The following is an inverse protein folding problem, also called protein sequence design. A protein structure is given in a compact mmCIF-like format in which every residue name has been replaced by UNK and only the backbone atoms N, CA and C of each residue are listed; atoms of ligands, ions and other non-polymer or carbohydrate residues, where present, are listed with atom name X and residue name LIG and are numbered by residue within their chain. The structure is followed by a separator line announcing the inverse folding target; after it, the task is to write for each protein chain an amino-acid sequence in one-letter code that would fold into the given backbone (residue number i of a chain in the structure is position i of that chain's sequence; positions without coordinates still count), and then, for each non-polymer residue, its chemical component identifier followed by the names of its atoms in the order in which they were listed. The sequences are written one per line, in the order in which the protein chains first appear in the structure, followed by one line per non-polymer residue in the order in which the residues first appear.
data_IF_949987445748
#
_entry.id   IF_949987445748
#
_cell.length_a   1.000
_cell.length_b   1.000
_cell.length_c   1.000
_cell.angle_alpha   90.00
_cell.angle_beta   90.00
_cell.angle_gamma   90.00
#
_symmetry.space_group_name_H-M   'P 1'
#
loop_
_entity.id
_entity.type
_entity.pdbx_description
1 polymer ?
#
# COMPACT_ATOMS: atom_id res chain seq x y z
N UNK A 1 46.40 43.10 -9.83
CA UNK A 1 47.71 41.70 -10.11
C UNK A 1 46.13 40.55 -9.29
N UNK A 2 45.58 40.00 -10.12
CA UNK A 2 46.62 39.20 -11.11
C UNK A 2 45.42 38.99 -12.16
N UNK A 3 45.47 39.07 -13.34
CA UNK A 3 44.78 38.17 -14.32
C UNK A 3 44.60 36.99 -14.89
N UNK A 4 43.52 37.55 -15.59
CA UNK A 4 43.06 35.39 -16.16
C UNK A 4 43.99 34.75 -17.20
N UNK A 5 43.92 33.43 -17.01
CA UNK A 5 44.17 32.60 -18.18
C UNK A 5 43.48 31.36 -17.91
N UNK A 6 42.66 31.09 -18.53
CA UNK A 6 41.79 29.42 -18.72
C UNK A 6 41.90 29.06 -20.16
N UNK A 7 42.83 28.44 -20.68
CA UNK A 7 43.37 27.50 -21.57
C UNK A 7 43.93 26.29 -21.31
N UNK A 8 42.71 24.99 -22.15
CA UNK A 8 43.10 24.02 -22.75
C UNK A 8 43.96 22.97 -21.76
N UNK A 9 43.16 21.79 -20.99
CA UNK A 9 43.83 20.67 -21.47
C UNK A 9 42.74 19.70 -21.63
N UNK A 10 42.90 19.52 -22.83
CA UNK A 10 41.61 17.96 -23.23
C UNK A 10 42.43 16.72 -23.04
N UNK A 11 41.93 16.02 -21.46
CA UNK A 11 42.39 14.72 -21.73
C UNK A 11 41.52 13.93 -21.76
N UNK A 12 41.73 13.22 -23.02
CA UNK A 12 41.54 12.20 -24.32
C UNK A 12 40.24 10.99 -23.00
N UNK A 13 39.17 11.10 -23.17
CA UNK A 13 37.91 9.57 -22.79
C UNK A 13 39.07 8.54 -22.61
N UNK A 14 38.81 7.70 -21.65
CA UNK A 14 39.65 6.70 -21.49
C UNK A 14 38.63 5.70 -22.08
N UNK A 15 39.23 4.76 -23.77
CA UNK A 15 38.86 3.79 -24.09
C UNK A 15 38.44 3.03 -23.17
N UNK A 16 37.23 2.25 -23.29
CA UNK A 16 36.62 0.96 -22.68
C UNK A 16 37.43 0.09 -23.22
N UNK A 17 38.04 -1.23 -22.29
CA UNK A 17 38.61 -2.37 -23.09
C UNK A 17 37.50 -3.44 -23.65
N UNK A 18 37.62 -3.64 -24.36
CA UNK A 18 36.77 -4.22 -25.30
C UNK A 18 36.41 -5.49 -25.16
N UNK A 19 36.81 -6.40 -23.99
CA UNK A 19 37.45 -8.08 -23.40
C UNK A 19 36.47 -8.03 -22.12
N UNK A 20 35.15 -7.20 -21.77
CA UNK A 20 34.71 -8.61 -20.74
C UNK A 20 33.69 -9.03 -21.42
N UNK A 21 33.91 -10.30 -21.20
CA UNK A 21 33.29 -12.03 -21.22
C UNK A 21 32.56 -11.63 -19.93
N UNK A 22 31.65 -11.32 -19.74
CA UNK A 22 30.73 -11.25 -18.47
C UNK A 22 30.64 -12.94 -18.85
N UNK A 23 31.34 -13.68 -17.82
CA UNK A 23 30.62 -15.14 -17.34
C UNK A 23 29.63 -14.43 -16.38
N UNK A 24 28.66 -14.33 -16.81
CA UNK A 24 27.41 -14.34 -15.73
C UNK A 24 27.35 -16.31 -15.61
N UNK A 25 28.06 -16.87 -14.82
CA UNK A 25 27.84 -17.96 -13.80
C UNK A 25 27.03 -18.16 -13.11
N UNK A 26 25.36 -18.11 -14.02
CA UNK A 26 24.60 -18.56 -13.50
C UNK A 26 24.51 -19.83 -12.55
N UNK A 27 24.65 -19.36 -10.90
CA UNK A 27 24.61 -20.29 -9.69
C UNK A 27 23.17 -21.35 -10.49
N UNK A 28 24.19 -22.68 -10.06
CA UNK A 28 23.17 -23.80 -10.50
C UNK A 28 21.78 -23.23 -9.40
N UNK A 29 20.61 -23.60 -9.80
CA UNK A 29 19.17 -23.40 -9.23
C UNK A 29 19.41 -24.37 -8.52
N UNK A 30 19.34 -24.29 -7.26
CA UNK A 30 18.72 -25.10 -5.38
C UNK A 30 17.83 -24.51 -5.58
N UNK A 31 16.62 -25.66 -6.32
CA UNK A 31 15.45 -25.80 -5.72
C UNK A 31 14.91 -25.72 -4.49
N UNK A 32 14.20 -24.61 -4.69
CA UNK A 32 13.19 -25.04 -3.53
C UNK A 32 13.45 -23.16 -2.55
N UNK A 33 13.13 -21.92 -3.09
CA UNK A 33 12.76 -20.80 -1.98
C UNK A 33 12.17 -21.42 -0.75
N UNK A 34 13.18 -21.17 0.80
CA UNK A 34 12.32 -21.23 2.13
C UNK A 34 11.27 -20.71 1.84
N UNK A 35 9.89 -21.57 2.36
CA UNK A 35 9.09 -20.93 2.68
C UNK A 35 8.46 -20.04 3.65
N UNK A 36 8.31 -18.83 3.67
CA UNK A 36 7.77 -17.91 4.58
C UNK A 36 7.20 -18.63 5.91
N UNK A 37 8.24 -18.79 6.49
CA UNK A 37 7.44 -19.15 8.00
C UNK A 37 7.02 -18.42 8.90
N UNK A 38 5.95 -18.42 9.58
CA UNK A 38 5.50 -17.61 10.72
C UNK A 38 6.20 -18.16 11.58
N UNK A 39 6.03 -17.08 12.69
CA UNK A 39 6.54 -17.34 14.30
C UNK A 39 5.86 -18.75 14.90
N UNK A 40 6.29 -18.89 16.29
CA UNK A 40 5.62 -19.96 16.65
C UNK A 40 4.38 -19.82 17.16
N UNK A 41 3.55 -20.67 16.97
CA UNK A 41 2.19 -20.41 17.14
C UNK A 41 1.48 -19.66 18.45
N UNK A 42 2.10 -19.64 19.27
CA UNK A 42 2.34 -19.23 20.78
C UNK A 42 2.47 -18.07 20.72
N UNK A 43 3.63 -17.29 19.73
CA UNK A 43 3.94 -15.58 19.75
C UNK A 43 3.00 -15.12 18.58
N UNK A 44 2.29 -15.73 17.79
CA UNK A 44 1.32 -15.46 16.75
C UNK A 44 0.42 -14.59 17.72
N UNK A 45 -0.05 -16.25 18.39
CA UNK A 45 -1.49 -15.94 19.39
C UNK A 45 -1.34 -14.77 20.51
N UNK A 46 -0.13 -14.53 20.73
CA UNK A 46 0.24 -13.34 22.23
C UNK A 46 -0.12 -12.03 21.30
N UNK A 47 0.51 -12.12 20.11
CA UNK A 47 0.61 -11.13 19.22
C UNK A 47 -0.46 -10.34 18.74
N UNK A 48 -1.69 -11.86 18.07
CA UNK A 48 -2.91 -10.90 18.11
C UNK A 48 -4.15 -10.90 18.95
N UNK A 49 -3.67 -11.04 20.28
CA UNK A 49 -4.60 -11.06 21.68
C UNK A 49 -4.08 -9.52 22.01
N UNK A 50 -2.29 -9.25 21.63
CA UNK A 50 -2.03 -7.89 22.29
C UNK A 50 -2.67 -7.02 21.06
N UNK A 51 -3.22 -6.92 20.32
CA UNK A 51 -3.34 -6.20 19.15
C UNK A 51 -4.87 -5.96 18.63
N UNK A 52 -5.29 -7.30 19.60
CA UNK A 52 -7.20 -7.47 19.67
C UNK A 52 -7.77 -8.17 18.53
N UNK A 53 -6.50 -8.65 17.41
CA UNK A 53 -6.78 -9.11 15.52
C UNK A 53 -7.95 -9.68 15.88
N UNK A 54 -8.34 -10.64 16.65
CA UNK A 54 -9.91 -11.75 17.07
C UNK A 54 -11.09 -10.34 16.87
N UNK A 55 -11.40 -9.35 17.33
CA UNK A 55 -12.37 -8.19 17.35
C UNK A 55 -11.74 -7.55 16.09
N UNK A 56 -10.96 -6.95 15.82
CA UNK A 56 -10.78 -6.63 14.26
C UNK A 56 -11.33 -7.38 13.00
N UNK A 57 -10.65 -8.64 13.35
CA UNK A 57 -11.01 -9.49 12.20
C UNK A 57 -12.56 -9.77 12.56
N UNK A 58 -13.45 -9.68 13.44
CA UNK A 58 -14.73 -9.77 13.18
C UNK A 58 -15.44 -8.54 12.74
N UNK A 59 -15.04 -7.64 11.97
CA UNK A 59 -15.65 -6.29 11.91
C UNK A 59 -15.08 -6.50 10.17
N UNK A 60 -14.10 -7.44 9.87
CA UNK A 60 -13.43 -7.50 8.25
C UNK A 60 -13.94 -8.32 7.97
N UNK A 61 -14.30 -9.47 8.45
CA UNK A 61 -14.60 -10.66 7.79
C UNK A 61 -16.50 -10.42 7.78
N UNK A 62 -17.25 -9.38 8.71
CA UNK A 62 -18.57 -8.88 8.13
C UNK A 62 -19.35 -8.43 7.37
N UNK A 63 -20.09 -9.33 6.32
CA UNK A 63 -20.48 -9.32 5.17
C UNK A 63 -21.57 -8.21 5.20
N UNK A 64 -22.06 -6.78 5.58
CA UNK A 64 -23.16 -6.74 5.86
C UNK A 64 -23.50 -5.89 4.85
N UNK A 65 -22.64 -5.21 3.84
CA UNK A 65 -23.07 -5.42 2.27
C UNK A 65 -22.96 -5.89 1.21
N UNK A 66 -23.51 -7.23 1.07
CA UNK A 66 -22.99 -8.29 0.56
C UNK A 66 -22.95 -7.65 -1.41
N UNK A 67 -24.15 -6.79 -1.56
CA UNK A 67 -23.65 -6.36 -3.03
C UNK A 67 -22.57 -5.81 -3.53
N UNK A 68 -22.40 -5.25 -2.31
CA UNK A 68 -20.58 -4.51 -2.38
C UNK A 68 -19.73 -4.69 -2.12
N UNK A 69 -19.21 -5.23 -3.48
CA UNK A 69 -18.34 -6.19 -4.03
C UNK A 69 -16.58 -5.88 -3.13
N UNK A 70 -16.53 -4.83 -3.19
CA UNK A 70 -15.56 -4.13 -2.84
C UNK A 70 -15.14 -3.75 -0.76
N UNK A 71 -16.46 -4.02 -0.14
CA UNK A 71 -16.57 -4.17 0.87
C UNK A 71 -15.53 -4.74 1.81
N UNK A 72 -15.26 -6.21 1.85
CA UNK A 72 -13.83 -6.96 2.24
C UNK A 72 -12.37 -6.34 2.53
N UNK A 73 -12.06 -5.12 1.49
CA UNK A 73 -11.18 -4.63 1.02
C UNK A 73 -11.09 -3.21 1.25
N UNK A 74 -12.48 -2.14 1.03
CA UNK A 74 -12.71 -0.68 1.51
C UNK A 74 -13.16 -0.65 3.58
N UNK A 75 -13.67 -1.31 3.82
CA UNK A 75 -13.39 -1.90 5.38
C UNK A 75 -12.88 -1.48 6.09
N UNK A 76 -12.03 -2.33 6.00
CA UNK A 76 -10.45 -2.27 6.95
C UNK A 76 -9.67 -1.28 6.76
N UNK A 77 -9.50 -0.79 5.22
CA UNK A 77 -9.00 0.53 4.78
C UNK A 77 -9.70 1.46 5.46
N UNK A 78 -10.55 2.30 5.36
CA UNK A 78 -11.66 2.70 6.45
C UNK A 78 -11.19 3.11 7.66
N UNK A 79 -11.06 1.60 8.18
CA UNK A 79 -10.81 1.67 9.86
C UNK A 79 -9.76 1.66 10.23
N UNK A 80 -8.21 1.40 9.28
CA UNK A 80 -6.76 1.86 9.41
C UNK A 80 -6.61 3.15 9.34
N UNK A 81 -7.64 3.80 8.31
CA UNK A 81 -7.76 5.46 8.04
C UNK A 81 -8.54 5.92 9.47
N UNK A 82 -9.42 5.56 10.10
CA UNK A 82 -9.89 6.03 11.63
C UNK A 82 -8.97 5.61 12.26
N UNK A 83 -8.24 4.65 12.64
CA UNK A 83 -7.41 4.65 13.67
C UNK A 83 -6.12 5.52 13.62
N UNK A 84 -5.69 6.02 12.53
CA UNK A 84 -4.79 6.91 12.04
C UNK A 84 -5.43 8.46 12.51
N UNK A 85 -6.68 8.57 12.55
CA UNK A 85 -7.28 9.95 13.26
C UNK A 85 -6.95 9.98 14.47
N UNK A 86 -7.36 8.36 15.37
CA UNK A 86 -7.24 8.23 16.75
C UNK A 86 -5.99 8.46 17.21
N UNK A 87 -5.35 8.47 16.02
CA UNK A 87 -3.85 8.23 16.44
C UNK A 87 -3.29 9.47 16.25
N UNK A 88 -3.90 10.47 15.29
CA UNK A 88 -3.13 11.61 15.51
C UNK A 88 -3.57 12.32 16.87
N UNK A 89 -4.83 11.94 17.17
CA UNK A 89 -5.40 12.79 18.78
C UNK A 89 -4.37 12.42 19.78
N UNK A 90 -3.73 11.22 20.01
CA UNK A 90 -3.04 10.40 20.49
C UNK A 90 -1.56 11.36 21.04
N UNK A 91 -0.79 11.40 19.88
CA UNK A 91 0.25 11.75 18.92
C UNK A 91 0.30 13.15 19.86
N UNK A 92 -0.38 13.95 19.00
CA UNK A 92 -0.70 15.45 19.26
C UNK A 92 -1.13 15.93 20.84
N UNK A 93 -1.64 15.09 21.73
CA UNK A 93 -1.55 15.42 23.16
C UNK A 93 -0.91 14.60 23.72
N UNK A 94 0.03 13.59 23.71
CA UNK A 94 1.15 13.37 24.28
C UNK A 94 2.07 14.45 25.27
N UNK A 95 1.87 14.79 26.41
CA UNK A 95 2.70 15.33 26.86
C UNK A 95 3.57 15.02 27.42
N UNK A 96 4.40 14.34 26.87
CA UNK A 96 6.06 13.95 27.20
C UNK A 96 7.05 15.43 26.61
N UNK A 97 7.67 15.95 27.40
CA UNK A 97 8.79 17.20 26.26
C UNK A 97 10.05 16.42 25.25
N UNK A 98 10.29 14.97 24.78
CA UNK A 98 10.66 14.58 24.10
C UNK A 98 10.36 13.98 22.69
N UNK A 99 9.21 14.14 22.73
CA UNK A 99 7.88 13.94 21.67
C UNK A 99 8.09 15.11 20.61
N UNK A 100 8.51 14.95 19.23
CA UNK A 100 8.82 15.52 18.51
C UNK A 100 7.46 15.64 17.35
N UNK A 101 6.50 16.58 18.29
CA UNK A 101 5.20 16.03 17.74
C UNK A 101 4.74 17.15 16.57
N UNK A 102 5.89 17.82 15.92
CA UNK A 102 5.72 18.47 14.79
C UNK A 102 6.34 16.83 13.37
N UNK A 103 7.07 16.55 14.30
CA UNK A 103 7.71 15.36 12.60
C UNK A 103 6.27 14.33 12.70
N UNK A 104 6.36 13.98 14.17
CA UNK A 104 5.15 13.01 14.02
C UNK A 104 3.76 13.94 13.18
N UNK A 105 2.86 14.91 13.58
CA UNK A 105 2.47 15.82 12.89
C UNK A 105 2.19 15.75 11.49
N UNK A 106 3.26 15.46 10.59
CA UNK A 106 4.03 15.71 9.28
C UNK A 106 3.43 14.32 8.93
N UNK A 107 4.42 12.96 9.22
CA UNK A 107 4.13 11.72 8.96
C UNK A 107 2.99 11.40 9.30
N UNK A 108 2.05 11.52 10.08
CA UNK A 108 0.76 11.24 10.34
C UNK A 108 -0.16 11.75 9.22
N UNK A 109 0.04 12.95 8.80
CA UNK A 109 -0.61 13.92 7.87
C UNK A 109 -0.34 12.78 6.60
N UNK A 110 0.62 13.07 6.24
CA UNK A 110 1.24 12.54 4.88
C UNK A 110 0.57 10.71 4.69
N UNK A 111 0.71 9.92 5.92
CA UNK A 111 0.23 8.75 5.89
C UNK A 111 -1.73 8.61 5.78
N UNK A 112 -2.07 9.56 6.53
CA UNK A 112 -3.27 9.76 6.06
C UNK A 112 -3.64 10.54 4.81
N UNK A 113 -2.64 11.63 4.22
CA UNK A 113 -3.10 11.41 2.59
C UNK A 113 -2.55 10.31 1.58
N UNK A 114 -1.59 9.19 2.02
CA UNK A 114 -1.46 8.28 1.36
C UNK A 114 -2.48 7.02 1.46
N UNK A 115 -3.06 6.86 2.70
CA UNK A 115 -4.29 6.20 2.87
C UNK A 115 -5.65 6.48 1.97
N UNK A 116 -5.88 7.85 2.24
CA UNK A 116 -6.80 8.51 1.30
C UNK A 116 -6.60 8.17 -0.20
N UNK A 117 -5.17 8.78 -0.81
CA UNK A 117 -5.36 8.28 -1.91
C UNK A 117 -5.34 6.81 -2.58
N UNK A 118 -5.05 5.62 -1.58
CA UNK A 118 -5.19 4.42 -2.03
C UNK A 118 -6.62 3.94 -1.28
N UNK A 119 -7.10 4.36 -0.93
CA UNK A 119 -9.19 4.08 -0.87
C UNK A 119 -9.80 5.19 -1.78
N UNK A 120 -9.34 5.83 -2.24
CA UNK A 120 -9.83 6.78 -3.48
C UNK A 120 -9.35 5.66 -5.02
N UNK A 121 -8.64 5.23 -5.25
CA UNK A 121 -8.41 4.61 -6.14
C UNK A 121 -8.75 3.02 -5.94
N UNK A 122 -8.61 2.43 -5.02
CA UNK A 122 -9.42 1.46 -4.98
C UNK A 122 -11.08 1.35 -5.51
N UNK A 123 -11.81 2.55 -5.08
CA UNK A 123 -12.81 3.09 -4.94
C UNK A 123 -13.00 3.12 -6.53
N UNK A 124 -12.09 3.76 -7.02
CA UNK A 124 -12.16 4.48 -8.68
C UNK A 124 -12.11 2.75 -9.63
N UNK A 125 -11.08 2.25 -9.19
CA UNK A 125 -10.95 0.86 -9.93
C UNK A 125 -12.13 -0.10 -9.91
N UNK A 126 -13.10 0.02 -8.98
CA UNK A 126 -14.37 -0.80 -8.40
C UNK A 126 -15.56 -0.35 -9.69
N UNK A 127 -15.68 0.90 -10.09
CA UNK A 127 -16.15 2.01 -11.23
C UNK A 127 -16.10 1.26 -12.68
N UNK A 128 -15.60 0.90 -12.95
CA UNK A 128 -15.03 0.48 -14.69
C UNK A 128 -15.71 -0.77 -15.22
N UNK A 129 -16.42 -0.94 -14.36
CA UNK A 129 -17.82 -2.48 -14.87
C UNK A 129 -19.34 -1.77 -14.95
N UNK A 130 -19.04 -0.13 -15.42
CA UNK A 130 -20.29 0.44 -16.42
C UNK A 130 -21.90 1.04 -15.44
N UNK A 131 -21.57 0.73 -14.41
CA UNK A 131 -22.94 1.00 -13.71
C UNK A 131 -22.34 1.88 -11.92
N UNK A 132 -22.75 2.52 -12.25
CA UNK A 132 -22.21 2.91 -10.66
C UNK A 132 -23.66 3.11 -9.64
N UNK A 133 -24.70 3.20 -10.53
CA UNK A 133 -26.25 2.62 -9.64
C UNK A 133 -26.07 1.08 -9.04
N UNK A 134 -25.32 0.47 -9.66
CA UNK A 134 -25.19 -0.75 -9.34
C UNK A 134 -24.30 -1.25 -8.15
N UNK A 135 -23.32 -0.42 -8.11
CA UNK A 135 -22.35 -0.47 -6.89
C UNK A 135 -22.76 0.12 -5.48
N UNK A 136 -23.55 -0.98 -5.05
CA UNK A 136 -24.35 -1.12 -3.72
C UNK A 136 -23.49 -0.86 -2.34
N UNK A 137 -22.65 0.35 -3.08
CA UNK A 137 -22.41 0.87 -1.56
C UNK A 137 -23.23 1.67 -0.34
N UNK A 138 -23.39 2.05 0.84
CA UNK A 138 -24.01 2.57 1.72
C UNK A 138 -24.06 3.67 0.97
N UNK A 139 -24.72 4.61 0.35
CA UNK A 139 -23.93 6.10 -0.08
C UNK A 139 -25.61 6.99 0.17
N UNK A 140 -25.26 7.77 0.58
CA UNK A 140 -26.29 8.52 1.03
C UNK A 140 -26.37 10.13 -0.11
N UNK A 141 -27.67 10.03 -0.92
CA UNK A 141 -27.76 11.31 -1.63
C UNK A 141 -28.32 12.51 -1.13
N UNK A 142 -27.29 13.34 -0.90
CA UNK A 142 -26.94 15.04 -0.30
C UNK A 142 -28.05 15.69 -1.50
N UNK A 143 -28.48 15.59 -2.66
CA UNK A 143 -29.27 16.43 -3.43
C UNK A 143 -30.80 16.95 -2.86
N UNK A 144 -30.77 17.77 -2.46
CA UNK A 144 -31.78 18.44 -1.86
C UNK A 144 -33.14 18.07 -3.42
N UNK A 145 -34.15 17.30 -3.63
CA UNK A 145 -34.75 17.65 -4.41
C UNK A 145 -36.20 18.29 -3.90
N UNK A 146 -36.50 17.92 -2.73
CA UNK A 146 -37.09 19.17 -2.17
C UNK A 146 -37.33 19.77 -1.01
N UNK A 147 -37.47 21.05 -1.12
CA UNK A 147 -37.76 22.21 -0.28
C UNK A 147 -36.59 22.17 0.56
N UNK A 148 -36.68 23.68 1.63
CA UNK A 148 -35.47 24.03 2.77
C UNK A 148 -35.15 22.88 3.28
N UNK A 149 -34.00 22.22 3.81
CA UNK A 149 -33.51 21.09 4.60
C UNK A 149 -34.35 21.64 6.19
N UNK A 150 -35.44 20.39 6.38
CA UNK A 150 -35.91 20.56 7.53
C UNK A 150 -34.33 19.88 8.18
N UNK A 151 -34.37 20.84 10.09
CA UNK A 151 -33.08 20.47 10.75
C UNK A 151 -32.97 19.41 11.23
N UNK A 152 -33.45 18.39 10.60
CA UNK A 152 -34.09 17.04 11.51
C UNK A 152 -32.53 15.92 11.40
N UNK A 153 -31.77 16.07 10.63
CA UNK A 153 -30.04 15.35 10.96
C UNK A 153 -29.15 16.43 11.16
N UNK A 154 -28.28 15.98 12.50
CA UNK A 154 -27.42 17.54 12.90
C UNK A 154 -26.01 16.78 12.33
N UNK A 155 -26.13 16.31 11.33
CA UNK A 155 -24.71 15.47 10.41
C UNK A 155 -24.58 16.55 9.12
N UNK A 156 -25.56 17.23 8.49
CA UNK A 156 -25.52 17.56 7.21
C UNK A 156 -25.84 18.97 7.02
N UNK A 157 -24.34 20.04 6.97
CA UNK A 157 -24.51 21.21 6.31
C UNK A 157 -24.25 21.25 4.96
N UNK A 158 -25.16 22.69 4.98
CA UNK A 158 -25.28 23.47 3.72
C UNK A 158 -24.03 24.29 3.41
N UNK A 159 -23.65 23.85 2.55
CA UNK A 159 -22.21 24.35 1.58
C UNK A 159 -22.07 25.76 0.95
N UNK A 160 -22.99 25.63 -0.31
CA UNK A 160 -23.01 26.44 -1.30
C UNK A 160 -24.43 26.20 -1.89
N UNK A 161 -24.71 27.22 -2.52
CA UNK A 161 -25.22 27.21 -4.12
C UNK A 161 -25.28 26.94 -5.39
N UNK A 162 -25.68 26.27 -5.94
CA UNK A 162 -24.87 25.89 -7.66
C UNK A 162 -25.58 26.97 -8.21
N UNK A 163 -25.76 28.16 -8.88
CA UNK A 163 -26.54 28.78 -9.65
C UNK A 163 -26.64 28.02 -11.24
N UNK A 164 -28.22 27.43 -11.41
CA UNK A 164 -28.30 27.00 -12.40
C UNK A 164 -29.25 28.05 -12.74
N UNK A 165 -29.32 27.78 -14.24
CA UNK A 165 -30.85 28.14 -15.37
C UNK A 165 -31.86 28.40 -15.02
N UNK A 166 -32.56 27.75 -14.24
CA UNK A 166 -33.88 28.08 -13.21
C UNK A 166 -33.79 28.44 -11.51
N UNK A 167 -34.58 29.30 -11.79
CA UNK A 167 -34.56 29.83 -10.31
C UNK A 167 -34.44 29.07 -8.89
N UNK A 168 -34.70 27.60 -9.02
CA UNK A 168 -34.21 27.06 -7.65
C UNK A 168 -32.89 26.11 -7.99
N UNK A 169 -31.46 26.93 -7.14
CA UNK A 169 -30.44 26.84 -7.37
C UNK A 169 -30.23 25.66 -6.68
N UNK A 170 -29.71 24.19 -6.90
CA UNK A 170 -29.13 22.86 -6.49
C UNK A 170 -28.24 23.60 -5.00
N UNK A 171 -28.50 23.24 -3.26
CA UNK A 171 -28.60 23.44 -2.49
C UNK A 171 -27.41 22.05 -2.62
N UNK A 172 -25.97 22.39 -2.59
CA UNK A 172 -24.76 21.37 -1.88
C UNK A 172 -24.68 21.35 -0.78
N UNK A 173 -25.03 20.23 -0.27
CA UNK A 173 -24.76 19.75 1.28
C UNK A 173 -23.54 18.67 1.74
N UNK A 174 -22.62 19.11 2.78
CA UNK A 174 -21.80 18.01 3.56
C UNK A 174 -22.18 17.25 3.69
N UNK A 175 -21.77 15.79 4.08
CA UNK A 175 -22.12 14.76 5.00
C UNK A 175 -20.98 14.79 6.31
N UNK A 176 -21.09 15.14 7.47
CA UNK A 176 -20.19 15.01 8.66
C UNK A 176 -20.28 13.91 9.24
N UNK A 177 -19.62 12.87 9.20
CA UNK A 177 -19.74 11.46 10.23
C UNK A 177 -19.97 12.63 11.80
N UNK A 178 -20.56 11.58 12.69
CA UNK A 178 -20.92 11.57 13.96
C UNK A 178 -20.13 11.09 15.09
N UNK A 179 -19.58 9.91 14.42
CA UNK A 179 -18.53 9.27 15.36
C UNK A 179 -17.54 9.31 15.34
N UNK A 180 -16.92 9.31 13.58
CA UNK A 180 -15.52 9.57 13.39
C UNK A 180 -14.76 10.68 13.87
N UNK A 181 -13.18 10.30 14.54
CA UNK A 181 -12.33 11.66 15.11
C UNK A 181 -12.28 12.63 14.10
N UNK A 182 -12.23 12.62 12.71
CA UNK A 182 -11.66 13.65 11.83
C UNK A 182 -12.46 14.63 11.85
N UNK A 183 -13.58 14.72 12.38
CA UNK A 183 -14.67 15.62 12.06
C UNK A 183 -13.84 16.91 13.81
N UNK A 184 -13.87 15.99 14.58
CA UNK A 184 -13.63 16.00 16.02
C UNK A 184 -12.22 16.71 16.14
N UNK A 185 -10.98 16.54 15.58
CA UNK A 185 -9.88 16.96 15.67
C UNK A 185 -9.45 18.09 14.65
N UNK A 186 -10.21 18.48 14.13
CA UNK A 186 -10.52 19.79 13.36
C UNK A 186 -11.26 20.77 13.84
N UNK A 187 -12.13 20.89 15.40
CA UNK A 187 -12.50 21.66 16.12
C UNK A 187 -11.08 22.00 16.96
N UNK A 188 -10.32 20.91 17.33
CA UNK A 188 -9.23 20.99 18.45
C UNK A 188 -8.31 22.02 17.69
N UNK A 189 -7.16 23.18 19.11
CA UNK A 189 -6.33 23.76 18.28
C UNK A 189 -5.10 23.32 18.11
N UNK A 190 -5.01 21.92 18.79
CA UNK A 190 -3.46 21.17 18.47
C UNK A 190 -3.86 20.66 17.40
N UNK A 191 -4.86 19.88 17.05
CA UNK A 191 -4.76 19.35 15.88
C UNK A 191 -5.65 19.79 14.28
N UNK A 192 -6.19 21.16 15.05
CA UNK A 192 -6.96 21.95 13.56
C UNK A 192 -6.26 21.66 11.99
N UNK A 193 -5.28 22.15 12.03
CA UNK A 193 -4.53 22.58 10.92
C UNK A 193 -3.79 21.10 9.91
N UNK A 194 -3.39 19.95 11.00
CA UNK A 194 -3.51 18.63 10.43
C UNK A 194 -4.70 17.98 10.07
N UNK A 195 -5.73 18.56 10.99
CA UNK A 195 -7.33 17.93 10.54
C UNK A 195 -7.72 18.37 9.26
N UNK A 196 -7.80 20.01 8.78
CA UNK A 196 -7.98 20.43 7.54
C UNK A 196 -7.41 20.06 6.33
N UNK A 197 -5.93 20.00 6.67
CA UNK A 197 -4.96 19.15 5.50
C UNK A 197 -5.74 17.67 5.46
N UNK A 198 -6.00 17.60 5.88
CA UNK A 198 -6.83 16.03 5.88
C UNK A 198 -8.15 16.14 4.87
N UNK A 199 -8.99 16.72 5.36
CA UNK A 199 -10.11 17.03 4.87
C UNK A 199 -10.20 17.34 3.22
N UNK A 200 -8.71 18.51 3.21
CA UNK A 200 -8.67 18.85 1.70
C UNK A 200 -8.08 17.75 0.90
N UNK A 201 -7.39 16.86 1.60
CA UNK A 201 -6.86 15.95 1.02
C UNK A 201 -8.02 14.63 0.66
N UNK A 202 -9.11 14.43 1.46
CA UNK A 202 -10.39 13.75 0.71
C UNK A 202 -11.10 14.68 -0.06
N UNK A 203 -11.41 15.84 0.01
CA UNK A 203 -11.94 16.51 -1.47
C UNK A 203 -11.30 16.42 -2.46
N UNK A 204 -9.67 16.20 -1.93
CA UNK A 204 -9.30 16.21 -3.81
C UNK A 204 -8.97 14.77 -4.53
N UNK A 205 -8.46 14.24 -3.91
CA UNK A 205 -9.19 12.63 -4.32
C UNK A 205 -9.86 11.95 -4.26
N UNK A 206 -11.12 12.22 -4.18
CA UNK A 206 -12.24 11.94 -4.43
C UNK A 206 -13.55 12.41 -5.09
N UNK A 207 -12.60 13.42 -6.13
CA UNK A 207 -12.96 14.57 -7.13
C UNK A 207 -13.43 13.32 -8.45
N UNK A 208 -12.72 12.43 -8.20
CA UNK A 208 -12.45 11.09 -9.68
C UNK A 208 -13.36 9.67 -8.77
N UNK A 209 -13.44 9.69 -7.57
CA UNK A 209 -14.70 8.67 -7.13
C UNK A 209 -16.08 8.77 -7.32
N UNK A 210 -17.19 8.24 -6.99
CA UNK A 210 -18.27 8.49 -7.30
C UNK A 210 -19.25 8.93 -6.32
N UNK A 211 -18.68 8.43 -5.43
CA UNK A 211 -19.03 9.39 -3.95
C UNK A 211 -18.03 9.67 -3.04
N UNK A 212 -18.19 11.03 -2.33
CA UNK A 212 -17.02 11.25 -1.19
C UNK A 212 -17.32 10.30 0.12
N UNK A 213 -16.77 10.83 1.16
CA UNK A 213 -16.24 9.73 2.18
C UNK A 213 -17.36 9.90 3.08
N UNK A 214 -18.04 11.34 3.44
CA UNK A 214 -18.75 11.60 3.84
C UNK A 214 -18.08 11.97 5.62
N UNK A 215 -16.73 12.49 5.61
CA UNK A 215 -16.14 12.79 6.79
C UNK A 215 -16.30 14.40 7.12
N UNK A 216 -16.81 14.75 6.45
CA UNK A 216 -16.93 16.82 6.63
C UNK A 216 -16.48 16.96 5.50
N UNK A 217 -15.68 16.98 4.97
CA UNK A 217 -15.22 17.61 3.34
C UNK A 217 -16.19 18.19 2.95
N UNK A 218 -15.45 19.38 2.23
CA UNK A 218 -16.92 20.31 1.78
C UNK A 218 -17.69 19.78 0.55
N UNK A 219 -17.30 18.94 -0.19
CA UNK A 219 -17.64 17.91 -1.37
C UNK A 219 -18.24 19.31 -2.47
N UNK A 220 -16.88 19.96 -2.94
CA UNK A 220 -17.02 21.37 -3.96
C UNK A 220 -18.23 20.24 -5.29
N UNK A 221 -18.02 18.85 -5.40
CA UNK A 221 -18.68 18.14 -6.85
C UNK A 221 -20.68 18.28 -6.49
N UNK A 222 -20.67 18.07 -4.94
CA UNK A 222 -22.11 17.43 -4.68
C UNK A 222 -22.94 15.84 -4.74
N UNK A 223 -21.27 15.15 -4.36
CA UNK A 223 -21.39 14.05 -5.13
C UNK A 223 -22.38 13.48 -3.57
N UNK A 224 -22.99 12.34 -3.79
CA UNK A 224 -23.42 11.82 -2.69
C UNK A 224 -22.10 10.96 -1.99
N UNK A 225 -22.53 11.02 -0.50
CA UNK A 225 -21.45 10.82 0.39
C UNK A 225 -21.86 9.28 1.15
N UNK A 226 -20.83 8.61 1.30
CA UNK A 226 -20.84 7.00 2.12
C UNK A 226 -21.07 7.56 3.66
N UNK A 227 -21.84 6.22 3.77
CA UNK A 227 -22.57 6.38 5.28
C UNK A 227 -21.19 5.70 6.08
N UNK A 228 -20.18 6.80 6.45
CA UNK A 228 -18.85 6.57 6.94
C UNK A 228 -18.88 5.49 8.51
N UNK A 229 -20.12 6.30 9.18
CA UNK A 229 -20.12 6.08 10.54
C UNK A 229 -20.96 4.15 10.47
N UNK A 230 -21.89 3.60 9.47
CA UNK A 230 -22.38 2.50 9.61
C UNK A 230 -20.92 1.44 9.02
N UNK A 231 -20.53 1.86 8.20
CA UNK A 231 -19.41 1.28 7.51
C UNK A 231 -18.11 0.89 8.59
N UNK A 232 -17.64 1.64 9.50
CA UNK A 232 -16.44 1.64 9.70
C UNK A 232 -16.48 2.07 11.38
N UNK A 233 -18.02 2.29 11.45
CA UNK A 233 -18.36 1.70 13.04
C UNK A 233 -17.22 2.26 14.17
N UNK A 234 -16.73 3.67 14.08
CA UNK A 234 -15.87 4.57 14.58
C UNK A 234 -16.09 4.33 16.09
N UNK A 235 -17.44 4.51 16.72
CA UNK A 235 -17.81 4.42 18.35
C UNK A 235 -17.11 2.70 18.57
N UNK A 236 -17.26 1.63 18.07
CA UNK A 236 -16.88 0.30 17.94
C UNK A 236 -15.75 0.30 18.14
N UNK A 237 -14.62 0.78 16.91
CA UNK A 237 -13.41 0.27 16.86
C UNK A 237 -12.48 1.40 17.84
N UNK A 238 -13.51 2.20 18.45
CA UNK A 238 -12.02 3.02 19.20
C UNK A 238 -12.55 2.31 20.85
N UNK A 239 -13.34 1.37 20.76
CA UNK A 239 -13.70 0.50 22.02
C UNK A 239 -12.31 -0.61 22.57
N UNK A 240 -12.11 -0.50 20.90
CA UNK A 240 -10.49 -1.25 21.41
C UNK A 240 -9.05 -0.31 21.30
N UNK A 241 -9.43 0.48 21.77
CA UNK A 241 -8.12 1.32 22.29
C UNK A 241 -7.37 0.64 23.11
N UNK A 242 -7.73 -0.06 24.41
CA UNK A 242 -7.32 -0.42 25.22
C UNK A 242 -6.76 -2.30 25.39
N UNK A 243 -5.43 -2.58 25.63
CA UNK A 243 -5.06 -3.94 25.45
C UNK A 243 -5.91 -4.17 26.81
N UNK A 244 -6.69 -5.83 26.98
CA UNK A 244 -7.57 -6.18 28.10
C UNK A 244 -6.37 -6.41 28.56
N UNK A 245 -4.87 -6.45 29.25
CA UNK A 245 -4.19 -7.43 29.89
C UNK A 245 -4.14 -6.14 31.80
N UNK A 246 -4.42 -7.54 32.34
CA UNK A 246 -4.41 -6.37 33.78
C UNK A 246 -2.66 -5.97 34.42
N UNK A 247 -2.03 -6.38 33.86
CA UNK A 247 -0.70 -5.83 33.86
C UNK A 247 -0.18 -3.68 33.57
N UNK A 248 -1.19 -3.35 32.79
CA UNK A 248 -1.05 -2.16 31.95
C UNK A 248 -2.25 -1.18 32.89
N UNK A 249 -1.34 -0.57 34.51
CA UNK A 249 -2.21 0.11 34.83
C UNK A 249 -1.42 1.33 35.05
N UNK A 250 -0.31 1.35 33.54
CA UNK A 250 0.33 2.53 33.68
C UNK A 250 0.02 3.31 31.98
N UNK A 251 -0.51 4.20 31.80
CA UNK A 251 -0.85 5.06 31.02
C UNK A 251 0.97 4.96 29.72
N UNK A 252 1.57 4.08 29.12
CA UNK A 252 2.71 4.17 28.85
C UNK A 252 2.39 4.69 27.33
N UNK A 253 2.78 6.02 26.68
CA UNK A 253 2.22 6.13 25.04
C UNK A 253 2.84 5.81 24.41
N UNK A 254 4.05 4.92 24.34
CA UNK A 254 4.99 4.07 23.02
C UNK A 254 3.95 2.83 22.91
N UNK A 255 3.29 2.32 24.02
CA UNK A 255 2.35 0.99 23.81
C UNK A 255 1.43 1.57 23.20
N UNK A 256 0.41 2.61 23.28
CA UNK A 256 -0.60 3.44 22.53
C UNK A 256 0.03 3.70 20.88
N UNK A 257 1.08 4.13 20.62
CA UNK A 257 2.10 4.27 19.66
C UNK A 257 2.06 2.85 19.05
N UNK A 258 2.85 1.66 19.67
CA UNK A 258 2.97 0.68 18.89
C UNK A 258 1.97 -0.35 18.53
N UNK A 259 0.70 -0.13 19.55
CA UNK A 259 -0.24 -0.79 19.17
C UNK A 259 -1.07 0.26 18.27
N UNK A 260 -1.30 1.18 17.91
CA UNK A 260 -1.75 2.64 16.59
C UNK A 260 -1.21 1.60 15.61
N UNK A 261 0.11 1.99 15.35
CA UNK A 261 0.62 1.88 14.40
C UNK A 261 0.66 0.10 13.62
N UNK A 262 0.72 -0.80 14.74
CA UNK A 262 0.36 -2.00 14.41
C UNK A 262 -1.11 -2.27 14.09
N UNK A 263 -1.81 -2.02 14.76
CA UNK A 263 -3.71 -2.14 14.24
C UNK A 263 -4.19 -1.29 12.71
N UNK A 264 -3.06 -0.31 12.12
CA UNK A 264 -3.33 0.35 11.07
C UNK A 264 -2.20 -0.52 10.04
N UNK A 265 -1.10 -1.12 10.30
CA UNK A 265 -0.56 -1.70 9.52
C UNK A 265 -1.53 -2.96 8.91
N UNK A 266 -1.82 -4.20 10.62
CA UNK A 266 -2.42 -5.43 10.18
C UNK A 266 -4.30 -4.71 9.40
N UNK A 267 -4.61 -4.32 9.09
CA UNK A 267 -5.95 -3.92 8.59
C UNK A 267 -5.79 -3.01 7.15
N UNK A 268 -4.36 -3.33 6.84
CA UNK A 268 -4.00 -2.41 5.72
C UNK A 268 -3.61 -4.16 4.53
N UNK A 269 -2.85 -4.51 5.81
CA UNK A 269 -2.77 -6.01 5.46
C UNK A 269 -3.99 -7.32 4.84
N UNK A 270 -4.58 -6.50 5.82
CA UNK A 270 -5.99 -7.48 5.42
C UNK A 270 -6.91 -6.73 4.34
N UNK A 271 -6.84 -5.91 4.11
CA UNK A 271 -7.42 -5.16 2.58
C UNK A 271 -6.47 -5.98 1.35
N UNK A 272 -5.03 -6.17 1.69
CA UNK A 272 -4.03 -6.58 0.53
C UNK A 272 -4.27 -8.11 0.34
N UNK A 273 -4.20 -8.82 1.15
CA UNK A 273 -4.98 -10.34 1.23
C UNK A 273 -6.30 -10.44 0.06
N UNK A 274 -7.39 -9.50 0.25
CA UNK A 274 -8.32 -9.66 -0.16
C UNK A 274 -8.46 -9.45 -1.86
N UNK A 275 -7.73 -8.01 -1.56
CA UNK A 275 -7.36 -7.20 -2.88
C UNK A 275 -6.56 -8.26 -3.96
N UNK A 276 -5.66 -9.22 -3.05
CA UNK A 276 -4.73 -10.49 -3.87
C UNK A 276 -5.37 -11.39 -4.29
N UNK A 277 -6.40 -11.98 -3.18
CA UNK A 277 -7.48 -12.87 -3.92
C UNK A 277 -8.46 -12.34 -4.94
N UNK A 278 -8.80 -11.04 -5.11
CA UNK A 278 -9.80 -10.64 -6.16
C UNK A 278 -8.53 -10.28 -7.50
N UNK A 279 -7.70 -10.41 -6.79
CA UNK A 279 -6.48 -10.18 -8.44
C UNK A 279 -6.53 -11.79 -9.04
N UNK A 280 -5.86 -12.38 -8.25
CA UNK A 280 -6.03 -14.09 -8.83
C UNK A 280 -7.37 -14.22 -9.65
N UNK A 281 -8.57 -13.79 -9.11
CA UNK A 281 -10.11 -13.93 -9.85
C UNK A 281 -9.92 -13.88 -10.90
N UNK A 282 -9.52 -12.46 -11.15
CA UNK A 282 -9.49 -11.38 -12.73
C UNK A 282 -8.37 -12.05 -13.19
N UNK A 283 -7.09 -12.67 -12.78
CA UNK A 283 -6.20 -13.74 -13.82
C UNK A 283 -6.77 -14.63 -14.43
N UNK A 284 -7.32 -15.40 -13.83
CA UNK A 284 -8.46 -16.53 -13.82
C UNK A 284 -9.06 -16.19 -15.09
N UNK A 285 -10.23 -15.34 -14.80
CA UNK A 285 -11.02 -14.89 -15.66
C UNK A 285 -10.64 -14.06 -17.22
N UNK A 286 -9.11 -14.45 -16.94
CA UNK A 286 -8.77 -13.31 -18.40
C UNK A 286 -8.98 -11.92 -18.42
N UNK A 287 -9.60 -11.31 -17.23
CA UNK A 287 -9.52 -10.36 -16.88
C UNK A 287 -8.39 -9.11 -17.07
N UNK A 288 -7.34 -9.50 -17.78
CA UNK A 288 -5.10 -8.96 -17.65
C UNK A 288 -5.83 -7.39 -17.06
N UNK A 289 -6.56 -6.49 -17.78
CA UNK A 289 -6.21 -5.35 -17.21
C UNK A 289 -6.44 -5.05 -15.59
N UNK A 290 -8.10 -5.36 -15.27
CA UNK A 290 -8.52 -5.13 -14.35
C UNK A 290 -7.08 -5.83 -12.96
N UNK A 291 -6.92 -7.33 -13.36
CA UNK A 291 -5.62 -8.09 -12.75
C UNK A 291 -4.16 -6.90 -12.31
N UNK A 292 -3.93 -6.32 -13.70
CA UNK A 292 -2.94 -5.35 -13.55
C UNK A 292 -3.13 -3.80 -12.94
N UNK A 293 -4.11 -3.70 -12.71
CA UNK A 293 -4.77 -2.59 -11.69
C UNK A 293 -4.81 -3.44 -10.06
N UNK A 294 -5.19 -4.35 -9.96
CA UNK A 294 -5.28 -5.01 -8.88
C UNK A 294 -3.62 -5.31 -8.22
N UNK A 295 -3.08 -6.10 -8.66
CA UNK A 295 -1.24 -5.62 -8.65
C UNK A 295 -0.47 -4.40 -8.83
N UNK A 296 -0.98 -3.17 -9.41
CA UNK A 296 -0.64 -1.86 -8.93
C UNK A 296 -1.30 -1.46 -8.01
N UNK A 297 -2.57 -1.89 -7.83
CA UNK A 297 -2.87 -1.27 -5.96
C UNK A 297 -1.90 -1.81 -4.89
N UNK A 298 -1.92 -3.20 -5.02
CA UNK A 298 -0.90 -4.34 -4.29
C UNK A 298 0.29 -3.73 -3.69
N UNK A 299 1.08 -3.45 -4.79
CA UNK A 299 2.35 -2.64 -5.18
C UNK A 299 2.39 -1.32 -4.18
N UNK A 300 1.13 -0.26 -4.40
CA UNK A 300 1.45 0.43 -3.49
C UNK A 300 0.63 0.38 -2.39
N UNK A 301 0.31 -0.53 -1.34
CA UNK A 301 -0.18 -0.72 -0.26
C UNK A 301 1.09 -1.49 0.13
N UNK A 302 2.36 -2.22 -0.37
CA UNK A 302 3.14 -2.29 0.30
C UNK A 302 4.20 -0.85 0.67
N UNK A 303 4.19 -0.23 -0.29
CA UNK A 303 4.91 1.12 -0.07
C UNK A 303 4.47 1.96 1.48
N UNK A 304 2.71 1.76 1.59
CA UNK A 304 1.77 2.11 2.48
C UNK A 304 2.58 1.33 3.63
N UNK A 305 2.47 0.38 3.60
CA UNK A 305 2.97 -0.71 4.81
C UNK A 305 4.41 -0.21 5.04
N UNK A 306 5.50 0.22 4.24
CA UNK A 306 6.67 0.48 5.01
C UNK A 306 6.61 1.83 5.54
N UNK A 307 5.49 2.77 5.30
CA UNK A 307 5.39 4.48 5.38
C UNK A 307 4.97 4.35 7.05
N UNK A 308 4.30 2.81 7.38
CA UNK A 308 3.53 2.80 8.69
C UNK A 308 4.80 2.10 9.45
N UNK A 309 5.77 1.45 8.69
CA UNK A 309 6.87 0.83 9.88
C UNK A 309 7.56 1.82 10.11
N UNK A 310 8.00 2.66 9.14
CA UNK A 310 8.88 4.03 9.66
C UNK A 310 8.44 4.78 10.56
N UNK A 311 7.22 4.98 10.88
CA UNK A 311 6.63 5.47 12.53
C UNK A 311 7.11 5.26 13.85
N UNK A 312 8.18 3.57 13.97
CA UNK A 312 8.50 3.62 14.62
C UNK A 312 9.94 4.13 14.82
N UNK A 313 10.69 5.26 13.84
CA UNK A 313 11.69 5.72 14.22
C UNK A 313 11.69 7.07 14.47
N UNK A 314 10.76 7.30 14.97
CA UNK A 314 9.99 8.60 15.76
C UNK A 314 9.41 8.59 16.93
N UNK A 315 9.71 7.04 17.49
CA UNK A 315 9.71 6.42 18.97
C UNK A 315 11.01 6.60 19.64
N UNK A 316 11.04 7.51 20.82
CA UNK A 316 12.19 6.99 21.86
C UNK A 316 12.83 6.07 21.47
N UNK A 317 14.27 5.64 20.97
CA UNK A 317 14.47 4.16 21.44
C UNK A 317 14.77 3.21 22.45
N UNK A 318 14.96 4.19 23.57
CA UNK A 318 15.01 3.84 25.14
C UNK A 318 13.76 2.51 25.56
N UNK A 319 12.95 4.19 25.32
CA UNK A 319 11.26 3.07 25.34
C UNK A 319 10.65 2.22 24.48
N UNK A 320 10.95 2.44 23.65
CA UNK A 320 10.59 1.40 22.62
C UNK A 320 11.31 0.08 22.85
N UNK A 321 12.68 0.03 23.22
CA UNK A 321 13.29 -1.14 23.60
C UNK A 321 13.08 -1.70 25.14
N UNK A 322 12.63 -0.93 26.18
CA UNK A 322 11.94 -1.17 27.41
C UNK A 322 10.63 -2.02 26.67
N UNK A 323 9.71 -1.62 25.77
CA UNK A 323 8.74 -1.59 25.23
C UNK A 323 8.82 -3.70 24.70
N UNK A 324 9.17 -3.13 23.96
CA UNK A 324 9.66 -4.73 22.91
C UNK A 324 10.36 -5.73 24.28
N UNK A 325 11.20 -5.51 24.94
CA UNK A 325 11.90 -6.26 26.07
C UNK A 325 10.80 -6.94 27.01
N UNK A 326 9.78 -6.03 27.57
CA UNK A 326 8.88 -6.71 28.38
C UNK A 326 7.81 -6.86 28.35
N UNK A 327 7.20 -6.62 27.17
CA UNK A 327 5.65 -6.74 27.08
C UNK A 327 5.54 -7.63 25.79
N UNK A 328 6.49 -7.64 24.38
CA UNK A 328 6.40 -8.17 23.61
C UNK A 328 7.41 -9.38 23.49
N UNK A 329 8.60 -9.89 24.62
CA UNK A 329 9.08 -11.12 24.15
C UNK A 329 10.10 -11.36 23.35
N UNK A 330 10.78 -10.11 22.65
CA UNK A 330 11.22 -10.44 21.34
C UNK A 330 12.42 -10.95 21.47
N UNK A 331 13.40 -11.42 22.36
CA UNK A 331 14.50 -12.20 22.36
C UNK A 331 14.82 -13.50 22.58
N UNK A 332 13.40 -14.07 22.30
CA UNK A 332 13.39 -15.86 22.15
C UNK A 332 13.02 -16.75 21.32
N UNK A 333 12.50 -15.96 20.08
CA UNK A 333 12.55 -16.94 18.94
C UNK A 333 13.58 -16.24 17.44
N UNK A 334 14.01 -17.41 16.86
CA UNK A 334 14.84 -17.33 15.40
C UNK A 334 13.77 -16.27 14.59
N UNK A 335 12.50 -16.23 14.03
CA UNK A 335 12.06 -16.00 13.29
C UNK A 335 11.75 -14.37 13.94
N UNK A 336 11.94 -13.33 12.82
CA UNK A 336 11.75 -12.16 13.05
C UNK A 336 10.45 -11.69 13.32
N UNK A 337 10.46 -10.31 14.46
CA UNK A 337 8.83 -9.83 14.76
C UNK A 337 7.97 -9.83 14.02
N UNK A 338 7.97 -9.40 12.89
CA UNK A 338 6.74 -9.22 11.79
C UNK A 338 6.36 -10.46 11.44
N UNK A 339 7.04 -11.59 11.37
CA UNK A 339 6.32 -12.91 10.99
C UNK A 339 5.68 -13.46 12.50
N UNK A 340 4.93 -12.52 13.33
CA UNK A 340 4.19 -12.66 14.26
C UNK A 340 2.80 -12.42 13.74
N UNK A 341 2.64 -11.81 12.81
CA UNK A 341 1.94 -11.20 11.94
C UNK A 341 1.37 -11.98 10.76
N UNK A 342 0.02 -12.96 11.21
CA UNK A 342 0.27 -14.31 9.81
C UNK A 342 -0.63 -13.73 8.83
N UNK A 343 -1.15 -12.53 8.84
CA UNK A 343 -1.39 -11.79 7.37
C UNK A 343 -0.75 -11.36 7.02
N UNK A 344 0.27 -10.98 7.25
CA UNK A 344 2.06 -10.18 6.22
C UNK A 344 2.48 -11.48 5.71
N UNK A 345 2.61 -12.91 6.44
CA UNK A 345 3.06 -14.28 5.72
C UNK A 345 1.98 -15.01 4.98
N UNK A 346 0.81 -14.55 4.67
CA UNK A 346 -0.30 -14.70 4.03
C UNK A 346 0.07 -13.87 2.86
N UNK A 347 0.00 -12.64 3.05
CA UNK A 347 0.07 -11.92 1.93
C UNK A 347 1.71 -12.13 1.22
N UNK A 348 2.64 -12.39 1.92
CA UNK A 348 3.86 -12.64 1.22
C UNK A 348 3.79 -14.10 0.44
N UNK A 349 3.08 -14.97 0.82
CA UNK A 349 3.06 -16.21 0.45
C UNK A 349 1.62 -15.54 -1.12
N UNK A 350 0.84 -15.46 -1.07
CA UNK A 350 -0.17 -15.01 -2.30
C UNK A 350 0.77 -14.06 -2.96
N UNK A 351 1.90 -12.94 -2.57
CA UNK A 351 2.82 -12.29 -3.71
C UNK A 351 3.64 -13.33 -4.81
N UNK A 352 4.60 -14.47 -3.73
CA UNK A 352 5.57 -15.26 -4.55
C UNK A 352 4.42 -16.56 -5.30
N UNK A 353 3.12 -16.43 -5.28
CA UNK A 353 2.70 -17.58 -5.72
C UNK A 353 2.11 -16.79 -7.06
N UNK A 354 1.99 -15.69 -7.17
CA UNK A 354 1.94 -14.54 -8.65
C UNK A 354 2.88 -15.46 -10.11
N UNK A 355 3.78 -15.90 -9.01
CA UNK A 355 4.53 -16.52 -10.57
C UNK A 355 4.20 -18.04 -11.21
N UNK A 356 2.78 -18.27 -10.40
CA UNK A 356 2.77 -19.55 -10.55
C UNK A 356 1.57 -19.29 -11.77
N UNK A 357 0.94 -18.07 -11.89
CA UNK A 357 -0.28 -17.68 -12.77
C UNK A 357 0.78 -17.00 -13.96
N UNK A 358 1.96 -16.97 -14.42
CA UNK A 358 2.66 -16.21 -15.29
C UNK A 358 2.55 -16.76 -16.41
N UNK A 359 2.43 -18.66 -16.70
CA UNK A 359 2.80 -19.85 -18.28
C UNK A 359 0.69 -19.73 -18.23
N UNK A 360 0.04 -19.43 -17.78
CA UNK A 360 -1.21 -19.19 -17.79
C UNK A 360 -1.47 -17.95 -18.82
N UNK A 361 -1.08 -16.86 -18.10
CA UNK A 361 -1.23 -15.28 -18.89
C UNK A 361 -0.58 -15.21 -20.15
N UNK A 362 0.91 -16.14 -20.15
CA UNK A 362 1.58 -16.36 -21.84
C UNK A 362 0.67 -16.99 -22.51
N UNK A 363 -0.13 -17.70 -21.53
CA UNK A 363 -0.87 -19.61 -23.09
C UNK A 363 0.47 -20.29 -22.84
N UNK A 364 1.07 -20.46 -22.22
CA UNK A 364 2.47 -21.91 -22.42
C UNK A 364 1.96 -22.56 -21.58
N UNK A 365 2.77 -23.81 -21.95
CA UNK A 365 2.12 -25.07 -20.51
C UNK A 365 3.56 -24.96 -19.78
N UNK A 366 2.69 -25.53 -19.26
CA UNK A 366 3.50 -25.23 -16.97
C UNK A 366 4.89 -25.79 -17.09
N UNK A 367 5.82 -25.51 -17.49
CA UNK A 367 7.50 -25.76 -17.21
C UNK A 367 7.63 -25.63 -15.79
N UNK A 368 7.71 -26.53 -14.89
CA UNK A 368 7.78 -26.21 -13.60
C UNK A 368 9.20 -25.81 -12.56
N UNK A 369 10.14 -25.53 -13.60
CA UNK A 369 11.27 -24.96 -14.25
C UNK A 369 11.41 -23.85 -14.97
N UNK A 370 10.64 -22.78 -15.18
CA UNK A 370 10.99 -22.04 -16.18
C UNK A 370 11.28 -21.69 -17.18
N UNK A 371 11.14 -22.25 -18.02
CA UNK A 371 12.18 -22.99 -18.94
C UNK A 371 12.08 -22.44 -20.25
N UNK A 372 13.05 -22.47 -21.09
CA UNK A 372 12.84 -21.67 -22.31
C UNK A 372 11.77 -20.96 -23.47
N UNK A 373 10.91 -21.97 -23.31
CA UNK A 373 9.61 -21.50 -24.09
C UNK A 373 8.78 -20.36 -23.18
N UNK A 374 8.84 -20.37 -22.01
CA UNK A 374 8.45 -19.14 -21.20
C UNK A 374 8.86 -18.05 -21.43
N UNK A 375 10.23 -18.01 -21.47
CA UNK A 375 11.16 -16.95 -21.74
C UNK A 375 10.86 -16.23 -23.27
N UNK A 376 10.76 -17.54 -24.60
CA UNK A 376 10.49 -16.92 -25.87
C UNK A 376 8.85 -16.39 -26.07
N UNK A 377 8.43 -17.01 -25.30
CA UNK A 377 6.69 -16.09 -25.27
C UNK A 377 7.05 -14.91 -24.44
N UNK A 378 7.53 -14.54 -23.44
CA UNK A 378 7.32 -13.38 -22.73
C UNK A 378 8.19 -12.67 -23.45
N UNK A 379 9.37 -12.85 -24.60
CA UNK A 379 10.43 -11.93 -25.42
C UNK A 379 9.55 -11.72 -26.62
N UNK A 380 8.37 -12.74 -27.23
CA UNK A 380 7.62 -12.49 -27.94
C UNK A 380 6.48 -11.24 -28.01
N UNK A 381 5.79 -11.31 -26.74
CA UNK A 381 4.85 -10.49 -25.93
C UNK A 381 5.13 -8.88 -26.36
N UNK A 382 6.53 -8.98 -25.37
CA UNK A 382 7.21 -7.55 -25.25
C UNK A 382 7.23 -7.22 -26.67
N UNK A 383 7.84 -7.52 -27.58
CA UNK A 383 8.42 -7.32 -28.98
C UNK A 383 6.87 -6.90 -29.48
N UNK A 384 5.82 -7.45 -29.62
CA UNK A 384 4.53 -7.37 -30.74
C UNK A 384 4.26 -6.78 -30.08
N UNK A 385 4.43 -6.42 -28.57
CA UNK A 385 2.79 -5.36 -28.17
C UNK A 385 1.41 -5.76 -28.34
N UNK A 386 1.10 -6.78 -28.92
CA UNK A 386 -0.31 -6.43 -29.68
C UNK A 386 -1.22 -6.60 -28.42
N UNK A 387 -0.75 -7.27 -27.15
CA UNK A 387 -1.38 -7.85 -26.01
C UNK A 387 -1.33 -6.92 -25.05
N UNK A 388 -1.44 -5.59 -25.01
CA UNK A 388 -0.43 -4.67 -23.40
C UNK A 388 -0.89 -4.31 -22.54
N UNK A 389 -2.50 -5.55 -22.32
CA UNK A 389 -2.83 -5.92 -21.09
C UNK A 389 -2.00 -6.66 -20.21
N UNK A 390 -1.62 -7.83 -21.01
CA UNK A 390 -0.65 -8.84 -20.45
C UNK A 390 0.81 -8.29 -19.96
N UNK A 391 1.23 -7.22 -20.94
CA UNK A 391 2.33 -6.62 -20.93
C UNK A 391 2.75 -5.86 -19.45
N UNK A 392 1.26 -4.90 -19.54
CA UNK A 392 1.18 -4.18 -17.62
C UNK A 392 0.73 -5.06 -17.15
N UNK A 393 0.16 -6.31 -16.73
CA UNK A 393 0.12 -7.02 -15.69
C UNK A 393 1.37 -8.17 -15.35
N UNK A 394 2.50 -8.60 -16.75
CA UNK A 394 3.56 -8.69 -15.89
C UNK A 394 4.34 -8.15 -15.09
N UNK A 395 4.47 -6.65 -15.73
CA UNK A 395 5.22 -5.40 -15.53
C UNK A 395 4.92 -5.27 -13.81
N UNK A 396 3.43 -5.24 -13.35
CA UNK A 396 2.57 -4.85 -12.22
C UNK A 396 3.46 -6.07 -11.33
N UNK A 397 2.95 -7.67 -11.36
CA UNK A 397 3.56 -8.53 -10.56
C UNK A 397 5.50 -8.63 -10.33
N UNK A 398 6.27 -8.16 -11.16
CA UNK A 398 7.56 -7.78 -11.25
C UNK A 398 7.76 -6.62 -9.68
N UNK A 399 7.01 -5.90 -10.46
CA UNK A 399 6.82 -4.42 -9.39
C UNK A 399 6.22 -4.76 -8.01
N UNK A 400 5.22 -5.82 -7.86
CA UNK A 400 4.52 -6.15 -6.46
C UNK A 400 5.89 -6.99 -5.46
N UNK A 401 6.47 -7.36 -6.33
CA UNK A 401 7.95 -8.17 -5.79
C UNK A 401 8.98 -7.49 -5.19
N UNK A 402 8.79 -6.39 -6.40
CA UNK A 402 10.19 -5.05 -6.23
C UNK A 402 9.54 -4.69 -4.30
N UNK A 403 8.35 -4.13 -4.79
CA UNK A 403 7.84 -3.63 -3.18
C UNK A 403 7.82 -3.75 -1.88
N UNK A 404 7.60 -5.89 -2.39
CA UNK A 404 7.81 -6.89 -1.22
C UNK A 404 9.13 -6.83 -0.41
N UNK A 405 10.08 -6.90 -1.29
CA UNK A 405 11.15 -7.16 -0.86
C UNK A 405 11.80 -5.77 -0.20
N UNK A 406 11.28 -4.66 -1.06
CA UNK A 406 11.44 -3.11 -0.07
C UNK A 406 11.15 -3.00 0.86
N UNK A 407 9.93 -3.85 1.40
CA UNK A 407 9.69 -3.55 2.99
C UNK A 407 10.34 -4.02 3.84
N UNK A 408 10.69 -5.76 3.47
CA UNK A 408 11.41 -6.42 4.22
C UNK A 408 12.68 -6.25 4.72
N UNK A 409 13.22 -5.08 3.35
CA UNK A 409 14.67 -4.47 3.32
C UNK A 409 14.61 -3.26 4.73
N UNK A 410 13.65 -2.54 4.60
CA UNK A 410 12.91 -1.68 5.08
C UNK A 410 12.96 -1.41 6.77
N UNK A 411 11.97 -2.81 6.86
CA UNK A 411 11.91 -3.08 8.01
C UNK A 411 12.93 -3.57 8.52
N UNK A 412 13.63 -4.58 8.36
CA UNK A 412 15.50 -4.61 8.95
C UNK A 412 16.15 -3.52 9.33
N UNK A 413 15.96 -2.53 8.61
CA UNK A 413 16.76 -1.42 8.67
C UNK A 413 15.65 -0.52 10.06
N UNK A 414 14.62 -0.18 10.25
CA UNK A 414 14.01 0.29 11.03
C UNK A 414 14.62 -0.84 12.75
N UNK A 415 14.39 -2.05 12.37
CA UNK A 415 14.48 -3.03 13.29
C UNK A 415 16.18 -2.61 13.95
N UNK A 416 16.90 -2.75 12.81
CA UNK A 416 18.94 -1.92 13.26
C UNK A 416 18.79 -0.63 13.98
N UNK A 417 18.01 0.48 13.32
CA UNK A 417 18.22 1.90 13.82
C UNK A 417 17.48 1.48 15.36
N UNK A 418 16.29 1.16 15.91
CA UNK A 418 15.60 1.19 16.89
C UNK A 418 15.61 0.04 17.70
N UNK A 419 16.21 -1.00 17.54
CA UNK A 419 17.18 -1.97 18.66
C UNK A 419 18.71 -2.21 18.50
N UNK A 420 19.45 -1.60 17.42
CA UNK A 420 20.69 -1.79 17.46
C UNK A 420 20.61 -3.05 16.27
N UNK A 421 21.84 -2.99 15.96
CA UNK A 421 22.17 -4.05 14.44
C UNK A 421 22.43 -5.11 14.99
N UNK A 422 23.00 -5.56 16.01
CA UNK A 422 23.01 -6.65 16.70
C UNK A 422 21.61 -7.52 16.95
N UNK A 423 20.88 -6.81 17.25
CA UNK A 423 19.05 -7.65 17.02
C UNK A 423 18.26 -7.42 15.48
N UNK A 424 19.15 -6.69 14.97
CA UNK A 424 18.68 -6.75 13.26
C UNK A 424 19.22 -8.11 12.65
N UNK A 425 20.26 -9.22 13.03
CA UNK A 425 20.79 -9.94 12.38
C UNK A 425 19.66 -11.13 12.33
N UNK A 426 18.49 -11.20 12.30
CA UNK A 426 17.81 -11.83 12.01
C UNK A 426 17.57 -13.08 10.71
N UNK A 427 18.02 -13.96 10.30
CA UNK A 427 18.67 -14.72 9.23
C UNK A 427 17.57 -14.82 8.33
N UNK A 428 15.91 -14.97 8.71
CA UNK A 428 14.63 -15.11 7.94
C UNK A 428 14.56 -14.04 7.45
N UNK A 429 14.58 -12.53 7.64
CA UNK A 429 14.94 -11.31 7.01
C UNK A 429 15.59 -11.61 5.84
N UNK A 430 16.58 -11.99 5.95
CA UNK A 430 17.65 -11.74 4.90
C UNK A 430 17.42 -12.68 4.13
N UNK A 431 16.73 -13.50 4.37
CA UNK A 431 16.23 -14.82 3.67
C UNK A 431 15.75 -14.37 2.24
N UNK A 432 14.42 -13.21 2.89
CA UNK A 432 13.80 -12.68 1.78
C UNK A 432 14.01 -11.79 0.91
N UNK A 433 14.89 -11.01 1.20
CA UNK A 433 15.08 -9.82 0.06
C UNK A 433 16.17 -10.00 -0.55
N UNK A 434 16.84 -11.53 -0.20
CA UNK A 434 18.05 -12.00 -1.02
C UNK A 434 17.93 -13.33 -1.65
N UNK A 435 16.46 -13.52 -1.70
CA UNK A 435 15.99 -14.42 -2.38
C UNK A 435 16.06 -14.16 -3.87
N UNK A 436 16.31 -14.99 -5.03
CA UNK A 436 16.16 -15.07 -6.22
C UNK A 436 15.14 -14.09 -7.14
N UNK A 437 15.25 -13.30 -7.85
CA UNK A 437 14.00 -12.92 -8.71
C UNK A 437 12.84 -14.34 -8.99
N UNK A 438 11.57 -13.99 -8.54
CA UNK A 438 10.29 -14.93 -8.68
C UNK A 438 9.94 -14.88 -10.01
N UNK A 439 10.89 -14.04 -10.75
CA UNK A 439 9.97 -14.10 -12.17
C UNK A 439 11.83 -14.01 -13.00
N UNK A 440 12.23 -15.47 -13.08
CA UNK A 440 13.52 -14.94 -13.59
C UNK A 440 13.22 -14.95 -15.17
N UNK A 441 12.58 -15.92 -15.76
CA UNK A 441 12.18 -16.04 -17.36
C UNK A 441 11.46 -14.50 -17.94
N UNK A 442 11.21 -13.72 -16.96
CA UNK A 442 10.50 -12.40 -17.38
C UNK A 442 11.49 -11.46 -17.42
N UNK A 443 12.63 -11.78 -16.68
CA UNK A 443 14.05 -10.96 -16.32
C UNK A 443 14.67 -10.92 -17.56
N UNK A 444 14.91 -12.49 -17.62
CA UNK A 444 15.64 -13.02 -18.85
C UNK A 444 15.20 -12.57 -20.12
N UNK A 445 14.11 -12.61 -20.29
CA UNK A 445 13.33 -11.91 -22.09
C UNK A 445 13.52 -10.39 -21.92
N UNK A 446 13.81 -9.42 -21.11
CA UNK A 446 14.53 -8.25 -21.14
C UNK A 446 15.65 -8.03 -21.09
N UNK A 447 16.51 -8.89 -20.98
CA UNK A 447 18.02 -9.56 -21.45
C UNK A 447 18.24 -9.17 -22.79
N UNK A 448 17.41 -10.10 -23.11
CA UNK A 448 17.64 -10.34 -25.11
C UNK A 448 17.04 -9.35 -25.79
N UNK A 449 16.20 -8.91 -25.21
CA UNK A 449 15.30 -7.88 -25.96
C UNK A 449 16.42 -6.26 -26.20
N UNK A 450 17.43 -5.97 -24.79
CA UNK A 450 18.16 -5.29 -25.10
C UNK A 450 19.54 -5.62 -26.22
N UNK A 451 20.09 -6.84 -25.89
CA UNK A 451 21.25 -6.82 -26.88
C UNK A 451 20.45 -6.72 -28.61
N UNK A 452 19.95 -7.33 -28.94
CA UNK A 452 18.99 -6.99 -30.10
C UNK A 452 18.92 -5.87 -30.75
N UNK A 453 18.65 -4.83 -29.84
CA UNK A 453 19.03 -3.23 -30.38
C UNK A 453 20.31 -3.25 -30.60
N UNK A 454 20.85 -3.43 -30.12
CA UNK A 454 22.34 -3.12 -30.09
C UNK A 454 22.83 -3.52 -31.60
N UNK A 455 22.41 -5.00 -31.91
CA UNK A 455 23.10 -5.99 -32.88
C UNK A 455 22.23 -5.51 -34.25
N UNK A 456 21.02 -4.78 -34.69
CA UNK A 456 20.34 -3.72 -35.55
C UNK A 456 20.33 -2.80 -35.73
N UNK A 457 21.18 -1.76 -34.32
CA UNK A 457 21.80 -0.16 -34.35
C UNK A 457 23.42 -0.51 -34.91
N UNK A 458 24.25 -1.48 -34.90
CA UNK A 458 24.84 -1.50 -35.76
C UNK A 458 24.95 -2.24 -36.92
N UNK A 459 24.35 -2.40 -37.68
CA UNK A 459 24.75 -3.42 -39.18
C UNK A 459 23.36 -1.62 -39.93
N UNK A 460 23.83 -1.18 -39.78
CA UNK A 460 23.20 -0.05 -40.99
C UNK A 460 24.16 0.86 -41.54
N UNK A 461 24.58 0.69 -42.90
CA UNK A 461 26.10 0.92 -44.04
C UNK A 461 27.10 0.65 -43.53
N UNK A 462 27.32 -0.56 -44.12
CA UNK A 462 28.34 -0.95 -45.34
C UNK A 462 28.21 -1.83 -46.00
N UNK A 463 27.95 -2.09 -47.03
CA UNK A 463 29.02 -3.16 -47.83
C UNK A 463 28.16 -3.45 -48.79
N UNK A 464 27.70 -2.71 -50.44
CA UNK A 464 27.31 -3.79 -51.44
C UNK A 464 27.41 -3.32 -53.13
N UNK A 465 28.67 -2.90 -53.14
CA UNK A 465 28.72 -2.37 -54.73
C UNK A 465 29.95 -3.25 -54.93
N UNK A 466 30.18 -4.15 -56.05
CA UNK A 466 30.53 -4.39 -57.42
C UNK A 466 29.39 -5.37 -58.18
N UNK A 467 29.09 -4.87 -59.42
CA UNK A 467 29.88 -4.61 -60.77
C UNK A 467 29.92 -5.65 -61.42
N UNK A 468 29.49 -5.38 -62.88
CA UNK A 468 29.75 -5.83 -64.06
C UNK A 468 28.37 -7.15 -64.28
N UNK A 469 27.89 -7.36 -65.23
CA UNK A 469 27.40 -6.47 -66.58
C UNK A 469 26.47 -6.24 -67.45
#
# INVERSE_FOLDING_TARGET
MVDFDCKSKLVSSPKLPQNLRLLVETPPFRGGAADVETASDSACSAYEQYLRLPELRRFWTAREFPEWRTEPILRPALQALEITFRFVSTVLSDPRPYANRREWSRRLESLASSQIELIAALIEDNDNDGDWRTASAPVEDLRSRDGPLARTSSSSLEVWRLPGESNDGTTVVSHTSEESFLPRLATWRKSECVAQNILYTVECQMRRCPYTLGLGEPNLTAKPSLNYDLICKPSELHTLKRPKSPYNKIENHENLTMYSVRQILESWIHAAVELLKRTGECIEGRSFSAAASGCYLVRRIWKLLEEIEDLHLLVDPDDLLRLMKSQLSVKSEAAAFCFRSRGLVEMTKLCRDLKHRVPHILGVEVDPSGGPGLQEAAMRLYREKREPEKVHLLQSMQSVESAMKGFFYANKQVVAAAMGSLESSGESLNQIFLEPSHFPSLDAAKTFLGEQWWSCGGRSTSGGRLTDD
#
